data_IF_183614618511
#
_entry.id   IF_183614618511
#
_cell.length_a   1.000
_cell.length_b   1.000
_cell.length_c   1.000
_cell.angle_alpha   90.00
_cell.angle_beta   90.00
_cell.angle_gamma   90.00
#
_symmetry.space_group_name_H-M   'P 1'
#
loop_
_entity.id
_entity.type
_entity.pdbx_description
1 polymer ?
#
# COMPACT_ATOMS: atom_id res chain seq x y z
N UNK A 1 -18.75 2.86 -0.89
CA UNK A 1 -17.50 2.15 -1.22
C UNK A 1 -16.55 2.24 -1.28
N UNK A 2 -15.31 3.17 -0.50
CA UNK A 2 -13.66 3.01 -0.16
C UNK A 2 -13.19 1.89 -0.35
N UNK A 3 -14.16 0.78 -0.20
CA UNK A 3 -13.92 -0.85 -0.62
C UNK A 3 -13.19 -1.35 -2.03
N UNK A 4 -13.68 -0.37 -2.45
CA UNK A 4 -13.26 -1.01 -4.19
C UNK A 4 -11.71 -0.16 -4.60
N UNK A 5 -11.42 0.85 -4.02
CA UNK A 5 -9.90 1.41 -3.85
C UNK A 5 -9.20 0.21 -2.89
N UNK A 6 -9.47 -0.22 -1.81
CA UNK A 6 -8.74 -0.88 -0.92
C UNK A 6 -8.91 -2.22 -1.53
N UNK A 7 -9.65 -2.33 -2.12
CA UNK A 7 -9.29 -4.17 -2.81
C UNK A 7 -8.25 -4.22 -3.69
N UNK A 8 -8.16 -3.47 -4.62
CA UNK A 8 -7.38 -2.82 -5.46
C UNK A 8 -5.70 -3.12 -4.88
N UNK A 9 -5.58 -2.05 -3.91
CA UNK A 9 -4.17 -2.03 -3.06
C UNK A 9 -4.03 -3.23 -2.56
N UNK A 10 -4.92 -4.12 -1.95
CA UNK A 10 -4.93 -5.27 -1.16
C UNK A 10 -3.63 -6.03 -2.24
N UNK A 11 -3.54 -6.25 -3.93
CA UNK A 11 -2.47 -6.66 -4.10
C UNK A 11 -1.06 -6.31 -4.41
N UNK A 12 -0.80 -5.44 -3.83
CA UNK A 12 0.11 -4.89 -3.96
C UNK A 12 1.26 -4.47 -3.45
N UNK A 13 1.59 -4.70 -2.56
CA UNK A 13 2.76 -5.14 -1.46
C UNK A 13 4.27 -4.93 -2.88
N UNK A 14 3.91 -3.99 -3.94
CA UNK A 14 5.62 -3.98 -4.44
C UNK A 14 4.97 -4.99 -5.92
N UNK A 15 3.87 -5.10 -6.18
CA UNK A 15 3.91 -6.55 -7.38
C UNK A 15 2.62 -6.63 -8.21
N UNK A 16 2.33 -5.32 -8.22
CA UNK A 16 1.33 -4.72 -9.21
C UNK A 16 1.41 -4.94 -10.54
N UNK A 17 2.22 -5.24 -11.20
CA UNK A 17 2.60 -5.61 -12.18
C UNK A 17 2.16 -7.04 -13.09
N UNK A 18 2.86 -7.74 -11.78
CA UNK A 18 2.06 -9.28 -12.27
C UNK A 18 0.79 -9.88 -11.99
N UNK A 19 -0.31 -8.72 -11.20
CA UNK A 19 -1.43 -9.55 -10.93
C UNK A 19 -2.36 -8.57 -11.69
N UNK A 20 -3.07 -9.04 -12.69
CA UNK A 20 -4.33 -8.42 -13.31
C UNK A 20 -5.54 -9.10 -12.36
N UNK A 21 -5.80 -8.04 -11.84
CA UNK A 21 -7.01 -8.79 -10.78
C UNK A 21 -8.30 -8.02 -10.95
N UNK A 22 -9.44 -8.92 -11.07
CA UNK A 22 -10.27 -8.60 -11.58
C UNK A 22 -10.62 -7.80 -12.99
N UNK A 23 -11.75 -7.34 -13.73
CA UNK A 23 -12.22 -6.98 -14.49
C UNK A 23 -11.61 -5.61 -14.96
N UNK A 24 -10.01 -5.14 -14.36
CA UNK A 24 -9.73 -3.84 -14.85
C UNK A 24 -9.20 -4.11 -16.89
N UNK A 25 -9.60 -2.96 -17.14
CA UNK A 25 -9.14 -2.86 -18.57
C UNK A 25 -7.32 -2.74 -18.85
N UNK A 26 -7.12 -3.64 -19.45
CA UNK A 26 -5.49 -3.54 -20.10
C UNK A 26 -4.98 -2.09 -20.26
N UNK A 27 -5.42 -1.20 -21.14
CA UNK A 27 -5.38 0.38 -20.79
C UNK A 27 -5.08 0.94 -19.99
N UNK A 28 -5.28 0.55 -18.32
CA UNK A 28 -4.58 1.23 -16.92
C UNK A 28 -3.35 0.61 -16.74
N UNK A 29 -3.24 -0.13 -17.15
CA UNK A 29 -1.42 -0.84 -17.21
C UNK A 29 -0.81 -0.42 -18.22
N UNK A 30 -1.31 0.16 -19.69
CA UNK A 30 -0.31 0.28 -20.79
C UNK A 30 -0.52 1.72 -20.82
N UNK A 31 -1.21 2.23 -20.98
CA UNK A 31 -1.82 3.93 -21.15
C UNK A 31 -1.46 4.72 -19.94
N UNK A 32 -2.37 4.63 -18.92
CA UNK A 32 -2.65 5.52 -17.74
C UNK A 32 -1.96 5.26 -16.44
N UNK A 33 -1.03 4.29 -16.62
CA UNK A 33 -0.09 4.12 -15.25
C UNK A 33 1.52 3.62 -16.24
N UNK A 34 2.25 3.43 -14.97
CA UNK A 34 3.23 2.91 -15.70
C UNK A 34 3.93 1.38 -14.45
N UNK A 35 4.52 1.10 -15.04
CA UNK A 35 4.93 -0.30 -13.97
C UNK A 35 5.85 0.51 -12.90
N UNK A 36 5.87 1.37 -12.22
CA UNK A 36 6.30 1.79 -10.87
C UNK A 36 5.04 2.10 -9.73
N UNK A 37 4.79 1.34 -8.72
CA UNK A 37 4.35 1.13 -7.68
C UNK A 37 3.69 2.33 -7.09
N UNK A 38 4.52 3.55 -7.08
CA UNK A 38 3.84 4.74 -6.80
C UNK A 38 3.00 5.14 -7.62
N UNK A 39 3.17 5.04 -9.30
CA UNK A 39 2.33 5.30 -10.41
C UNK A 39 1.13 4.56 -9.75
N UNK A 40 0.39 3.04 -9.57
CA UNK A 40 -0.33 2.11 -9.73
C UNK A 40 -1.06 2.60 -8.49
N UNK A 41 -0.60 3.22 -7.44
CA UNK A 41 -1.07 3.39 -6.00
C UNK A 41 -1.60 4.46 -6.21
N UNK A 42 -1.11 5.56 -7.04
CA UNK A 42 -1.41 6.78 -7.10
C UNK A 42 -2.82 6.94 -8.24
N UNK A 43 -2.86 5.90 -9.51
CA UNK A 43 -4.24 5.62 -9.53
C UNK A 43 -5.19 5.15 -9.02
N UNK A 44 -5.02 4.45 -8.36
CA UNK A 44 -6.16 4.16 -7.14
C UNK A 44 -6.66 5.45 -6.26
N UNK A 45 -5.76 6.29 -5.82
CA UNK A 45 -5.94 7.37 -4.97
C UNK A 45 -6.61 8.73 -6.10
N UNK A 46 -6.55 8.44 -6.97
CA UNK A 46 -7.13 9.78 -8.22
C UNK A 46 -8.50 9.01 -8.40
N UNK A 47 -8.75 7.88 -8.11
CA UNK A 47 -9.98 6.79 -8.61
C UNK A 47 -10.97 7.57 -7.43
N UNK A 48 -10.46 7.71 -6.49
CA UNK A 48 -11.08 7.95 -5.17
C UNK A 48 -11.47 9.40 -4.76
N UNK A 49 -12.45 10.30 -6.18
CA UNK A 49 -12.59 11.42 -6.00
C UNK A 49 -11.60 11.94 -6.48
N UNK A 50 -10.60 12.33 -7.10
CA UNK A 50 -9.16 12.64 -6.98
C UNK A 50 -8.54 13.17 -6.10
N UNK A 51 -8.32 11.94 -5.01
CA UNK A 51 -8.03 11.99 -4.03
C UNK A 51 -8.49 12.75 -2.70
N UNK A 52 -9.63 12.74 -2.81
CA UNK A 52 -10.82 13.43 -1.66
C UNK A 52 -11.28 12.07 -0.62
N UNK A 53 -10.80 11.22 -1.47
CA UNK A 53 -11.28 9.81 -0.17
C UNK A 53 -10.11 9.35 0.13
N UNK A 54 -9.64 8.92 1.20
CA UNK A 54 -8.40 8.34 1.90
C UNK A 54 -8.31 6.72 1.76
N UNK A 55 -7.49 6.45 1.07
CA UNK A 55 -7.14 4.80 0.60
C UNK A 55 -6.00 4.52 1.99
N UNK A 56 -6.14 3.72 2.25
CA UNK A 56 -5.62 2.63 3.15
C UNK A 56 -4.74 0.55 2.51
N UNK A 57 -3.79 0.87 2.09
CA UNK A 57 -3.04 -0.39 1.61
C UNK A 57 -3.63 -1.56 2.87
N UNK A 58 -3.94 -2.49 2.37
CA UNK A 58 -4.03 -4.10 3.20
C UNK A 58 -2.26 -4.22 2.98
N UNK A 59 -1.74 -5.03 4.39
CA UNK A 59 -0.22 -5.25 4.44
C UNK A 59 0.10 -6.28 4.06
N UNK A 60 -0.82 -7.60 3.39
CA UNK A 60 -0.25 -8.62 2.83
C UNK A 60 -0.21 -10.23 3.99
N UNK A 61 0.08 -10.90 3.15
CA UNK A 61 0.46 -12.03 4.00
C UNK A 61 1.88 -11.85 4.81
N UNK A 62 1.86 -12.52 5.86
CA UNK A 62 3.14 -12.72 6.62
C UNK A 62 4.04 -13.84 5.57
N UNK A 63 5.46 -13.12 5.46
CA UNK A 63 7.00 -14.39 4.86
C UNK A 63 7.74 -14.15 5.75
N UNK A 64 7.91 -14.33 7.44
CA UNK A 64 8.46 -14.12 7.76
C UNK A 64 9.87 -12.91 8.11
N UNK A 65 11.09 -13.36 8.28
CA UNK A 65 11.75 -12.41 8.06
C UNK A 65 11.90 -10.82 7.70
N UNK A 66 11.05 -11.02 5.83
CA UNK A 66 11.26 -9.85 5.12
C UNK A 66 9.86 -9.44 5.63
N UNK A 67 8.86 -9.14 6.54
CA UNK A 67 7.73 -8.68 6.67
C UNK A 67 8.05 -7.12 7.17
N UNK A 68 9.06 -6.79 7.84
CA UNK A 68 9.17 -5.15 8.55
C UNK A 68 9.67 -4.74 7.41
N UNK A 69 10.26 -5.11 6.43
CA UNK A 69 10.81 -4.56 5.04
C UNK A 69 10.25 -4.18 4.49
N UNK A 70 8.93 -5.42 4.22
CA UNK A 70 7.82 -5.42 3.56
C UNK A 70 7.02 -4.05 3.82
N UNK A 71 6.19 -4.15 4.97
CA UNK A 71 5.91 -3.23 5.52
C UNK A 71 6.49 -1.80 5.14
N UNK A 72 7.24 -1.71 5.26
CA UNK A 72 8.18 -0.47 5.38
C UNK A 72 8.11 0.47 3.54
N UNK A 73 8.45 -0.39 2.76
CA UNK A 73 8.69 -0.22 1.90
C UNK A 73 6.84 0.35 1.08
N UNK A 74 6.01 -0.92 1.88
CA UNK A 74 4.38 -0.13 1.20
C UNK A 74 4.12 0.60 1.27
N UNK A 75 4.51 1.00 3.06
CA UNK A 75 3.92 2.06 3.80
C UNK A 75 4.70 3.88 2.67
N UNK A 76 5.71 3.45 2.85
CA UNK A 76 6.51 4.57 1.92
C UNK A 76 5.74 4.76 0.52
N UNK A 77 5.58 3.26 -0.24
CA UNK A 77 4.71 3.92 -1.72
C UNK A 77 3.17 4.36 -1.51
N UNK A 78 2.61 3.80 -0.15
CA UNK A 78 1.44 3.99 -0.28
C UNK A 78 1.46 5.62 0.28
N UNK A 79 1.82 6.39 1.01
CA UNK A 79 1.99 7.14 1.58
C UNK A 79 2.68 8.26 0.42
N UNK A 80 4.23 7.97 -0.76
CA UNK A 80 4.30 8.97 -1.63
C UNK A 80 3.13 8.80 -2.86
N UNK A 81 2.45 7.80 -3.07
CA UNK A 81 0.81 8.08 -3.60
C UNK A 81 0.31 8.90 -3.20
N UNK A 82 0.09 9.08 -2.05
CA UNK A 82 -0.94 9.91 -1.19
C UNK A 82 -1.98 8.93 -0.63
N UNK A 83 -1.81 8.12 -0.22
CA UNK A 83 -2.99 7.45 0.71
C UNK A 83 -2.08 7.95 1.98
N UNK A 84 -3.12 7.82 2.77
CA UNK A 84 -3.41 7.78 4.13
C UNK A 84 -2.89 6.61 5.19
N UNK A 85 -2.63 5.50 4.87
CA UNK A 85 -2.52 4.84 5.90
C UNK A 85 -2.62 3.26 5.46
N UNK A 86 -1.92 2.38 5.98
CA UNK A 86 -1.85 0.69 5.64
C UNK A 86 -2.47 -0.05 7.11
N UNK A 87 -3.21 -1.21 6.53
CA UNK A 87 -3.86 -2.39 7.29
C UNK A 87 -2.55 -2.77 7.99
N UNK A 88 -1.86 -3.31 8.81
CA UNK A 88 -1.53 -4.50 8.93
C UNK A 88 -2.22 -5.43 10.54
N UNK A 89 -2.12 -6.67 10.05
CA UNK A 89 -3.17 -7.52 10.65
C UNK A 89 -1.54 -8.79 10.89
N UNK A 90 -1.58 -9.71 10.05
CA UNK A 90 -1.31 -10.87 10.08
C UNK A 90 0.65 -10.76 10.28
N UNK A 91 1.19 -9.65 10.19
CA UNK A 91 2.33 -9.63 10.04
C UNK A 91 2.72 -8.91 11.26
N UNK A 92 1.44 -8.16 12.17
CA UNK A 92 1.95 -7.34 13.31
C UNK A 92 1.46 -8.97 14.18
N UNK A 93 0.41 -9.63 14.18
CA UNK A 93 -0.01 -10.71 15.76
C UNK A 93 -0.11 -11.85 15.44
N UNK A 94 1.00 -12.71 14.20
CA UNK A 94 1.41 -13.36 14.20
C UNK A 94 3.00 -13.56 14.80
N UNK A 95 3.36 -12.73 15.29
CA UNK A 95 4.61 -12.71 15.79
C UNK A 95 4.53 -12.68 17.03
N UNK A 96 6.37 -12.56 17.84
CA UNK A 96 5.93 -12.26 19.63
C UNK A 96 5.46 -10.71 19.35
N UNK A 97 4.83 -10.56 20.95
CA UNK A 97 4.53 -8.76 21.30
C UNK A 97 5.20 -7.90 20.65
N UNK A 98 7.15 -8.41 20.68
CA UNK A 98 7.64 -7.67 21.13
C UNK A 98 8.22 -7.08 19.38
N UNK A 99 8.00 -7.84 18.52
CA UNK A 99 8.29 -7.36 17.23
C UNK A 99 7.12 -6.78 16.51
N UNK A 100 5.66 -7.92 16.77
CA UNK A 100 4.23 -6.81 16.39
C UNK A 100 4.75 -5.12 16.84
N UNK A 101 4.94 -5.11 17.77
CA UNK A 101 4.87 -3.42 18.14
C UNK A 101 5.88 -2.91 17.47
N UNK A 102 7.66 -3.08 17.28
CA UNK A 102 7.93 -2.70 16.42
C UNK A 102 7.84 -2.74 14.96
N UNK A 103 7.24 -3.42 14.06
CA UNK A 103 6.72 -3.60 13.29
C UNK A 103 5.04 -2.36 12.97
N UNK A 104 4.25 -2.03 14.11
CA UNK A 104 3.61 -0.90 13.94
C UNK A 104 4.27 0.12 14.65
N UNK A 105 5.28 0.05 15.06
CA UNK A 105 6.26 1.48 15.64
C UNK A 105 6.87 1.95 14.25
N UNK A 106 7.40 1.46 13.58
CA UNK A 106 8.04 1.30 12.44
C UNK A 106 6.98 1.94 11.09
N UNK A 107 5.73 1.68 11.10
CA UNK A 107 4.88 1.49 9.91
C UNK A 107 4.49 3.55 10.09
N UNK A 108 4.45 3.77 11.80
CA UNK A 108 3.40 4.98 12.29
C UNK A 108 4.78 5.71 12.24
N UNK A 109 5.80 5.29 12.05
CA UNK A 109 7.17 6.90 12.02
C UNK A 109 7.28 7.06 10.52
N UNK A 110 6.73 6.06 9.49
CA UNK A 110 6.80 6.24 8.18
C UNK A 110 5.70 7.25 7.48
N UNK A 111 4.21 7.39 8.28
CA UNK A 111 3.88 8.56 8.11
C UNK A 111 3.59 9.86 8.85
N UNK A 112 4.21 9.62 9.82
CA UNK A 112 4.43 10.54 10.86
C UNK A 112 5.75 11.43 9.86
N UNK A 113 6.41 11.00 9.30
CA UNK A 113 7.82 11.83 8.83
C UNK A 113 7.05 12.49 7.64
N UNK A 114 7.74 13.75 8.19
CA UNK A 114 7.51 14.76 7.22
C UNK A 114 7.98 15.03 6.17
N UNK A 115 9.67 14.54 5.97
CA UNK A 115 10.48 14.22 5.08
C UNK A 115 9.55 13.36 3.86
N UNK A 116 8.86 12.38 4.18
CA UNK A 116 8.16 11.58 3.50
C UNK A 116 7.51 12.21 2.42
N UNK A 117 7.58 12.99 1.24
CA UNK A 117 5.99 13.25 0.93
C UNK A 117 5.39 13.09 -0.30
N UNK A 118 4.41 13.19 -0.48
CA UNK A 118 3.78 12.53 -2.47
C UNK A 118 4.42 12.96 -3.55
N UNK A 119 4.84 12.13 -4.13
CA UNK A 119 5.97 12.06 -5.38
C UNK A 119 5.49 12.73 -6.58
#
# INVERSE_FOLDING_TARGET
>A
YGLVGSEMCIRDSGRFTAIKFGKTNDKVYTELTSEHPIDLCRYQVANGYMGRVGLINSGGESHGSSDLKDAVITAIVNKRAGGMGLISGRKAFQKPMKDGIELLNTIQDVYLDSSITIA
#
